data_IF_825933340463
#
_entry.id   IF_825933340463
#
_cell.length_a   1.000
_cell.length_b   1.000
_cell.length_c   1.000
_cell.angle_alpha   90.00
_cell.angle_beta   90.00
_cell.angle_gamma   90.00
#
_symmetry.space_group_name_H-M   'P 1'
#
loop_
_entity.id
_entity.type
_entity.pdbx_description
1 polymer ?
#
# COMPACT_ATOMS: atom_id res chain seq x y z
N UNK A 1 -17.02 23.55 4.13
CA UNK A 1 -18.78 24.04 4.38
C UNK A 1 -19.54 22.68 3.59
N UNK A 2 -19.94 21.60 4.15
CA UNK A 2 -21.06 20.57 3.62
C UNK A 2 -22.12 20.60 4.78
N UNK A 3 -23.04 20.87 4.14
CA UNK A 3 -24.17 21.14 4.92
C UNK A 3 -24.88 19.38 5.60
N UNK A 4 -24.68 19.02 6.93
CA UNK A 4 -25.59 18.26 7.38
C UNK A 4 -26.88 18.11 6.87
N UNK A 5 -27.56 17.57 6.00
CA UNK A 5 -28.89 17.11 5.61
C UNK A 5 -29.70 16.45 6.43
N UNK A 6 -30.50 17.03 7.31
CA UNK A 6 -31.06 16.19 8.58
C UNK A 6 -31.77 15.34 8.23
N UNK A 7 -31.88 13.91 8.93
CA UNK A 7 -32.52 12.31 9.41
C UNK A 7 -33.73 13.14 9.56
N UNK A 8 -34.90 12.29 8.82
CA UNK A 8 -36.45 12.67 9.42
C UNK A 8 -36.81 11.21 9.66
N UNK A 9 -37.39 10.93 11.35
CA UNK A 9 -37.86 9.80 11.55
C UNK A 9 -39.06 10.12 12.29
N UNK A 10 -40.14 9.76 11.25
CA UNK A 10 -41.46 9.35 11.76
C UNK A 10 -42.85 8.99 11.32
N UNK A 11 -42.90 8.05 10.80
CA UNK A 11 -44.04 7.41 9.79
C UNK A 11 -44.19 5.80 10.12
N UNK A 12 -44.81 5.84 11.72
CA UNK A 12 -45.20 5.17 12.57
C UNK A 12 -46.96 4.91 11.50
N UNK A 13 -46.84 3.90 10.50
CA UNK A 13 -47.99 2.78 9.70
C UNK A 13 -47.66 1.31 10.32
N UNK A 14 -48.82 1.50 10.95
CA UNK A 14 -49.01 -0.04 11.86
C UNK A 14 -49.20 -1.25 10.58
N UNK A 15 -48.29 -2.02 10.03
CA UNK A 15 -48.72 -3.13 9.20
C UNK A 15 -49.19 -4.05 10.16
N UNK A 16 -50.40 -5.20 9.21
CA UNK A 16 -50.42 -5.94 10.27
C UNK A 16 -49.81 -7.69 10.14
N UNK A 17 -49.73 -8.14 11.15
CA UNK A 17 -49.02 -9.34 11.15
C UNK A 17 -49.14 -10.29 10.45
N UNK A 18 -48.16 -10.65 9.20
CA UNK A 18 -48.15 -11.58 8.33
C UNK A 18 -48.64 -13.08 9.75
N UNK A 19 -49.76 -13.54 8.83
CA UNK A 19 -50.12 -15.26 9.52
C UNK A 19 -49.36 -16.24 9.05
N UNK A 20 -48.45 -17.12 10.10
CA UNK A 20 -47.67 -18.24 9.43
C UNK A 20 -47.66 -19.06 8.59
N UNK A 21 -48.77 -19.20 7.68
CA UNK A 21 -48.75 -20.50 6.83
C UNK A 21 -48.52 -20.51 5.20
N UNK A 22 -48.02 -18.93 5.21
CA UNK A 22 -46.93 -18.57 3.33
C UNK A 22 -45.73 -18.85 3.46
N UNK A 23 -44.92 -19.76 4.70
CA UNK A 23 -43.76 -19.66 4.49
C UNK A 23 -43.24 -21.30 4.19
N UNK A 24 -44.09 -22.09 3.41
CA UNK A 24 -43.80 -23.67 3.26
C UNK A 24 -43.87 -23.67 1.63
N UNK A 25 -44.58 -23.19 0.91
CA UNK A 25 -45.17 -23.18 -0.74
C UNK A 25 -44.47 -22.61 -1.26
N UNK A 26 -43.39 -21.30 -1.19
CA UNK A 26 -42.65 -20.82 -1.89
C UNK A 26 -40.56 -21.43 -1.96
N UNK A 27 -40.46 -22.55 -1.36
CA UNK A 27 -39.64 -22.96 -1.70
C UNK A 27 -39.38 -24.55 -2.27
N UNK A 28 -40.16 -24.35 -3.41
CA UNK A 28 -40.27 -25.21 -4.36
C UNK A 28 -39.72 -25.38 -6.05
N UNK A 29 -39.16 -24.11 -5.85
CA UNK A 29 -39.05 -23.94 -7.86
C UNK A 29 -37.83 -23.04 -8.02
N UNK A 30 -36.57 -22.56 -6.96
CA UNK A 30 -35.26 -22.17 -7.73
C UNK A 30 -34.44 -22.61 -7.94
N UNK A 31 -34.63 -24.42 -8.01
CA UNK A 31 -33.53 -25.36 -8.49
C UNK A 31 -34.17 -25.63 -10.24
N UNK A 32 -34.77 -24.95 -10.34
CA UNK A 32 -35.32 -25.10 -12.27
C UNK A 32 -34.42 -23.94 -12.99
N UNK A 33 -34.68 -22.64 -11.80
CA UNK A 33 -34.27 -21.46 -12.88
C UNK A 33 -32.74 -21.31 -12.63
N UNK A 34 -32.13 -22.30 -11.81
CA UNK A 34 -30.32 -22.30 -12.21
C UNK A 34 -30.10 -22.89 -13.39
N UNK A 35 -31.15 -23.83 -14.85
CA UNK A 35 -30.47 -24.73 -15.73
C UNK A 35 -30.95 -23.35 -17.15
N UNK A 36 -30.99 -22.21 -17.01
CA UNK A 36 -30.20 -21.10 -17.73
C UNK A 36 -29.75 -21.74 -18.76
N UNK A 37 -29.89 -22.37 -19.94
CA UNK A 37 -29.36 -22.35 -20.91
C UNK A 37 -28.52 -21.08 -21.26
N UNK A 38 -26.90 -21.39 -21.79
CA UNK A 38 -25.98 -20.45 -22.52
C UNK A 38 -26.73 -19.50 -23.85
N UNK A 39 -27.00 -18.51 -23.25
CA UNK A 39 -27.48 -17.73 -24.70
C UNK A 39 -25.89 -17.17 -25.36
N UNK A 40 -25.91 -16.82 -26.55
CA UNK A 40 -24.55 -16.61 -27.28
C UNK A 40 -23.88 -17.61 -27.69
N UNK A 41 -22.59 -17.09 -28.75
CA UNK A 41 -22.04 -17.74 -28.85
C UNK A 41 -20.71 -17.94 -27.91
N UNK A 42 -20.35 -19.22 -27.48
CA UNK A 42 -19.40 -19.38 -26.41
C UNK A 42 -18.63 -20.33 -26.71
N UNK A 43 -17.47 -20.28 -27.47
CA UNK A 43 -17.17 -21.35 -27.69
C UNK A 43 -15.74 -22.05 -26.80
N UNK A 44 -15.95 -23.48 -26.45
CA UNK A 44 -15.64 -23.97 -25.20
C UNK A 44 -13.92 -23.81 -25.63
N UNK A 45 -13.29 -23.25 -24.21
CA UNK A 45 -11.77 -22.98 -24.24
C UNK A 45 -10.45 -23.93 -24.32
N UNK A 46 -10.98 -25.53 -24.61
CA UNK A 46 -10.50 -26.09 -24.77
C UNK A 46 -10.39 -26.80 -26.52
N UNK A 47 -11.59 -27.17 -27.27
CA UNK A 47 -11.72 -27.08 -28.44
C UNK A 47 -12.21 -26.67 -29.43
N UNK A 48 -12.83 -25.32 -29.05
CA UNK A 48 -13.71 -24.48 -29.45
C UNK A 48 -15.05 -25.13 -29.98
N UNK A 49 -15.53 -25.87 -29.33
CA UNK A 49 -16.91 -25.84 -29.96
C UNK A 49 -18.06 -25.22 -28.98
N UNK A 50 -19.12 -24.74 -30.22
CA UNK A 50 -20.00 -23.49 -29.32
C UNK A 50 -20.70 -24.16 -28.68
N UNK A 51 -20.76 -23.53 -27.32
CA UNK A 51 -21.22 -24.14 -25.73
C UNK A 51 -22.22 -23.52 -26.10
N UNK A 52 -23.65 -22.60 -27.11
CA UNK A 52 -24.84 -22.21 -26.91
C UNK A 52 -25.81 -23.35 -26.83
N UNK A 53 -27.19 -22.68 -25.61
CA UNK A 53 -28.33 -23.95 -25.64
C UNK A 53 -27.56 -25.05 -24.23
N UNK A 54 -26.42 -25.30 -24.09
CA UNK A 54 -26.11 -25.87 -22.62
C UNK A 54 -26.52 -25.29 -21.22
N UNK A 55 -26.81 -26.24 -20.53
CA UNK A 55 -26.75 -25.40 -19.00
C UNK A 55 -25.21 -25.67 -18.45
N UNK A 56 -24.99 -24.29 -17.79
CA UNK A 56 -24.38 -24.22 -17.06
C UNK A 56 -23.69 -25.06 -16.45
N UNK A 57 -23.90 -26.02 -15.90
CA UNK A 57 -23.77 -27.05 -14.98
C UNK A 57 -23.01 -28.12 -15.79
N UNK A 58 -23.49 -28.36 -17.03
CA UNK A 58 -23.12 -29.30 -18.21
C UNK A 58 -21.65 -29.47 -18.61
N UNK A 59 -21.29 -30.43 -18.92
CA UNK A 59 -19.92 -30.86 -19.99
C UNK A 59 -19.69 -30.36 -21.39
N UNK A 60 -18.67 -29.71 -21.86
CA UNK A 60 -18.41 -29.55 -23.24
C UNK A 60 -18.47 -31.28 -23.75
N UNK A 61 -19.48 -31.33 -24.91
CA UNK A 61 -19.37 -32.58 -25.72
C UNK A 61 -18.29 -33.28 -26.25
N UNK A 62 -17.67 -32.36 -27.27
CA UNK A 62 -16.56 -32.99 -27.86
C UNK A 62 -15.61 -33.15 -26.94
N UNK A 63 -15.27 -32.28 -25.73
CA UNK A 63 -14.21 -32.75 -25.20
C UNK A 63 -14.16 -32.97 -23.63
N UNK A 64 -15.41 -32.92 -22.74
CA UNK A 64 -16.19 -33.44 -21.53
C UNK A 64 -15.03 -31.91 -20.64
N UNK A 65 -14.69 -31.09 -21.07
CA UNK A 65 -14.74 -29.56 -20.37
C UNK A 65 -15.70 -28.96 -19.69
N UNK A 66 -15.97 -29.17 -18.36
CA UNK A 66 -17.01 -28.48 -18.02
C UNK A 66 -17.18 -27.05 -18.06
N UNK A 67 -18.68 -26.70 -18.16
CA UNK A 67 -19.31 -25.96 -19.18
C UNK A 67 -18.69 -24.38 -18.30
N UNK A 68 -18.33 -24.15 -16.73
CA UNK A 68 -18.06 -23.61 -16.02
C UNK A 68 -16.90 -23.06 -16.09
N UNK A 69 -15.77 -23.90 -16.58
CA UNK A 69 -14.68 -23.23 -16.83
C UNK A 69 -14.26 -22.94 -18.14
N UNK A 70 -15.11 -22.97 -18.79
CA UNK A 70 -15.30 -21.75 -20.09
C UNK A 70 -16.10 -20.35 -19.69
N UNK A 71 -16.81 -20.17 -18.90
CA UNK A 71 -17.67 -19.45 -18.58
C UNK A 71 -16.83 -18.49 -17.64
N UNK A 72 -15.94 -18.76 -16.87
CA UNK A 72 -14.97 -18.38 -16.15
C UNK A 72 -14.19 -18.09 -17.04
N UNK A 73 -13.71 -18.83 -17.74
CA UNK A 73 -12.59 -17.91 -18.81
C UNK A 73 -12.43 -17.41 -19.66
N UNK A 74 -13.83 -17.12 -20.22
CA UNK A 74 -14.67 -16.13 -20.98
C UNK A 74 -15.28 -15.10 -20.71
N UNK A 75 -15.83 -15.03 -19.33
CA UNK A 75 -16.80 -14.11 -18.94
C UNK A 75 -15.81 -13.26 -17.90
N UNK A 76 -14.64 -13.75 -17.44
CA UNK A 76 -14.10 -13.36 -16.50
C UNK A 76 -12.75 -12.63 -17.64
N UNK A 77 -12.95 -11.42 -17.99
CA UNK A 77 -12.17 -10.79 -18.50
C UNK A 77 -10.74 -10.82 -17.80
N UNK A 78 -11.01 -11.11 -16.76
CA UNK A 78 -9.40 -10.95 -15.58
C UNK A 78 -9.64 -12.73 -15.63
N UNK A 79 -9.65 -13.24 -16.00
CA UNK A 79 -8.74 -14.43 -15.57
C UNK A 79 -7.63 -14.80 -15.52
N UNK A 80 -6.93 -13.28 -15.78
CA UNK A 80 -5.17 -13.62 -16.49
C UNK A 80 -4.68 -13.13 -15.50
N UNK A 81 -5.60 -12.48 -14.37
CA UNK A 81 -4.91 -12.48 -12.63
C UNK A 81 -4.58 -13.66 -11.97
N UNK A 82 -5.39 -14.46 -12.13
CA UNK A 82 -5.16 -16.31 -11.62
C UNK A 82 -3.64 -16.42 -11.61
N UNK A 83 -2.99 -15.98 -12.73
CA UNK A 83 -1.83 -16.38 -12.93
C UNK A 83 -0.56 -16.56 -11.90
N UNK A 84 -0.45 -17.86 -11.53
CA UNK A 84 0.64 -18.47 -10.29
C UNK A 84 1.19 -17.09 -9.71
N UNK A 85 1.22 -16.50 -8.88
CA UNK A 85 3.09 -16.03 -8.52
C UNK A 85 4.10 -17.04 -8.01
N UNK A 86 4.94 -16.32 -8.82
CA UNK A 86 6.15 -17.38 -9.09
C UNK A 86 6.77 -17.83 -7.43
N UNK A 87 7.03 -17.02 -6.41
CA UNK A 87 7.46 -16.88 -5.14
C UNK A 87 5.96 -16.44 -4.20
N UNK A 88 5.47 -16.55 -3.95
CA UNK A 88 4.17 -15.98 -3.42
C UNK A 88 5.13 -15.83 -1.97
N UNK A 89 5.53 -16.89 -0.78
CA UNK A 89 5.97 -16.65 0.12
C UNK A 89 6.99 -15.61 0.04
N UNK A 90 8.15 -15.60 -1.02
CA UNK A 90 9.03 -14.73 -0.90
C UNK A 90 7.86 -12.98 -0.98
N UNK A 91 7.26 -13.05 -2.26
CA UNK A 91 6.84 -11.90 -2.54
C UNK A 91 5.81 -11.19 -1.12
N UNK A 92 5.45 -11.96 -0.56
CA UNK A 92 4.43 -11.84 0.55
C UNK A 92 5.41 -11.67 1.82
N UNK A 93 6.40 -12.23 2.25
CA UNK A 93 7.07 -11.70 3.21
C UNK A 93 7.41 -9.98 2.28
N UNK A 94 8.06 -10.10 1.36
CA UNK A 94 8.40 -8.58 0.88
C UNK A 94 7.42 -7.40 0.94
N UNK A 95 6.56 -7.83 1.22
CA UNK A 95 5.51 -6.92 1.57
C UNK A 95 5.45 -6.35 2.52
N UNK A 96 5.50 -7.09 3.43
CA UNK A 96 5.45 -6.94 5.23
C UNK A 96 6.92 -6.33 5.54
N UNK A 97 7.60 -6.76 5.13
CA UNK A 97 9.22 -6.53 5.55
C UNK A 97 9.49 -5.54 5.25
N UNK A 98 9.16 -5.01 4.07
CA UNK A 98 9.78 -3.96 3.41
C UNK A 98 9.01 -2.42 4.84
N UNK A 99 7.89 -2.45 4.48
CA UNK A 99 6.97 -1.37 4.91
C UNK A 99 7.39 -1.24 6.66
N UNK A 100 7.11 -2.48 7.24
CA UNK A 100 7.96 -2.35 9.05
C UNK A 100 9.60 -1.72 9.01
N UNK A 101 10.19 -2.11 8.06
CA UNK A 101 11.94 -1.98 8.13
C UNK A 101 11.73 -0.27 7.89
N UNK A 102 11.19 0.11 6.56
CA UNK A 102 11.36 1.40 6.64
C UNK A 102 10.16 2.29 7.92
N UNK A 103 9.03 1.71 8.37
CA UNK A 103 8.86 2.49 9.78
C UNK A 103 9.63 2.59 10.68
N UNK A 104 10.39 1.42 11.35
CA UNK A 104 10.94 1.71 12.35
C UNK A 104 12.51 2.09 11.76
N UNK A 105 12.83 2.44 10.59
CA UNK A 105 13.81 3.12 10.14
C UNK A 105 13.57 5.06 10.38
N UNK A 106 12.00 5.42 10.13
CA UNK A 106 11.29 6.66 10.46
C UNK A 106 11.02 6.61 11.77
N UNK A 107 10.52 5.55 13.00
CA UNK A 107 10.75 6.10 14.08
C UNK A 107 12.08 6.14 15.10
N UNK A 108 12.89 5.23 14.78
CA UNK A 108 14.54 5.46 15.27
C UNK A 108 14.72 6.79 15.27
N UNK A 109 14.86 7.96 13.94
CA UNK A 109 14.63 9.20 13.47
C UNK A 109 13.88 10.42 14.43
N UNK A 110 12.68 9.62 14.73
CA UNK A 110 11.80 10.50 15.69
C UNK A 110 11.97 10.64 16.82
N UNK A 111 12.67 9.24 17.31
CA UNK A 111 12.94 9.24 18.98
C UNK A 111 13.57 10.34 19.37
N UNK A 112 14.94 11.23 18.61
CA UNK A 112 15.91 12.26 19.38
C UNK A 112 15.33 13.18 18.87
N UNK A 113 13.95 13.72 18.44
CA UNK A 113 13.75 14.92 18.03
C UNK A 113 12.45 14.81 19.28
N UNK A 114 11.90 13.57 19.54
CA UNK A 114 10.73 14.08 20.16
C UNK A 114 11.02 14.47 21.95
N UNK A 115 12.44 13.55 22.12
CA UNK A 115 13.07 13.58 23.24
C UNK A 115 13.56 15.04 23.18
N UNK A 116 14.31 15.97 22.35
CA UNK A 116 14.82 17.45 21.91
C UNK A 116 13.44 18.43 22.69
N UNK A 117 12.14 18.12 22.04
CA UNK A 117 11.07 18.58 22.63
C UNK A 117 10.66 18.26 23.62
N UNK A 118 10.82 16.80 24.32
CA UNK A 118 10.30 16.98 25.44
C UNK A 118 11.30 17.30 26.37
N UNK A 119 12.17 17.57 26.38
CA UNK A 119 13.54 18.52 27.10
C UNK A 119 13.09 20.33 26.80
N UNK A 120 12.59 20.55 25.86
CA UNK A 120 12.18 21.72 25.88
C UNK A 120 10.97 22.19 26.84
N UNK A 121 10.09 21.05 27.04
CA UNK A 121 9.17 20.66 28.24
C UNK A 121 9.93 20.83 29.45
N UNK A 122 11.20 21.14 29.65
CA UNK A 122 11.34 20.67 31.10
C UNK A 122 11.71 19.09 31.61
N UNK A 123 11.68 18.35 30.66
CA UNK A 123 11.32 16.55 30.64
C UNK A 123 12.65 16.49 30.74
N UNK A 124 13.69 16.00 31.64
CA UNK A 124 15.43 15.35 31.67
C UNK A 124 15.25 14.05 30.80
N UNK A 125 15.19 14.28 29.82
CA UNK A 125 15.27 12.88 28.81
C UNK A 125 16.47 13.30 28.04
N UNK A 126 17.24 12.04 28.33
CA UNK A 126 18.49 11.75 28.11
C UNK A 126 18.21 10.66 26.68
N UNK A 127 18.56 10.94 25.74
CA UNK A 127 18.34 9.79 24.18
C UNK A 127 19.78 9.63 23.62
N UNK A 128 20.30 8.58 23.50
CA UNK A 128 21.66 8.92 22.31
C UNK A 128 21.13 8.16 21.11
N UNK A 129 21.40 9.63 20.95
CA UNK A 129 21.24 9.58 19.18
C UNK A 129 21.87 8.32 17.89
N UNK A 130 23.53 7.78 18.79
CA UNK A 130 24.36 7.43 17.92
C UNK A 130 23.67 6.02 17.22
N UNK A 131 22.69 4.97 18.68
CA UNK A 131 22.33 3.82 18.08
C UNK A 131 21.33 3.84 17.49
N UNK A 132 20.26 4.90 17.22
CA UNK A 132 19.35 4.99 16.68
C UNK A 132 19.44 4.91 15.51
N UNK A 133 20.77 5.95 14.99
CA UNK A 133 20.65 5.85 13.66
C UNK A 133 21.56 5.20 13.18
N UNK A 134 21.87 4.23 13.33
CA UNK A 134 22.72 3.00 13.37
C UNK A 134 21.40 1.74 12.86
N UNK A 135 20.47 2.06 13.78
CA UNK A 135 18.98 1.42 13.59
C UNK A 135 18.60 1.81 12.61
N UNK A 136 18.50 2.60 12.26
CA UNK A 136 17.81 3.78 10.85
C UNK A 136 18.59 3.34 9.15
N UNK A 137 19.94 2.66 9.61
CA UNK A 137 20.44 2.65 8.27
C UNK A 137 20.53 1.16 7.99
N UNK A 138 20.22 0.23 9.28
CA UNK A 138 19.84 -1.23 9.43
C UNK A 138 19.13 -1.68 8.51
N UNK A 139 17.99 -0.82 9.12
CA UNK A 139 16.69 -1.04 8.94
C UNK A 139 16.74 -0.38 7.40
N UNK A 140 16.79 0.67 7.42
CA UNK A 140 16.91 0.85 5.37
C UNK A 140 17.17 -0.20 4.28
N UNK A 141 18.70 -0.66 4.79
CA UNK A 141 19.42 -1.75 4.01
C UNK A 141 18.59 -2.78 4.56
N UNK A 142 17.54 -3.80 4.98
CA UNK A 142 16.84 -4.63 5.26
C UNK A 142 15.48 -4.28 4.06
N UNK A 143 14.89 -2.86 4.43
CA UNK A 143 13.47 -2.34 2.95
C UNK A 143 14.26 -2.30 1.87
N UNK A 144 15.39 -2.04 1.79
CA UNK A 144 16.29 -2.16 0.29
C UNK A 144 16.24 -3.66 -0.61
N UNK A 145 16.42 -4.57 0.92
CA UNK A 145 16.87 -6.28 0.53
C UNK A 145 15.59 -7.30 0.35
N UNK A 146 14.11 -6.60 0.85
CA UNK A 146 12.87 -6.96 1.24
C UNK A 146 12.46 -6.27 -0.39
N UNK A 147 12.51 -5.62 -0.83
CA UNK A 147 12.02 -4.81 -1.93
C UNK A 147 12.59 -5.53 -3.41
N UNK A 148 13.81 -6.41 -3.30
CA UNK A 148 14.51 -6.86 -4.16
C UNK A 148 13.68 -8.24 -4.49
N UNK A 149 13.06 -9.11 -3.64
CA UNK A 149 11.78 -9.97 -3.46
C UNK A 149 10.88 -9.69 -4.21
N UNK A 150 10.10 -8.43 -4.74
CA UNK A 150 8.93 -7.98 -5.69
C UNK A 150 9.62 -7.46 -6.91
N UNK A 151 10.92 -7.65 -7.00
CA UNK A 151 11.35 -7.71 -9.15
C UNK A 151 10.78 -8.90 -9.59
N UNK A 152 10.18 -8.43 -10.70
CA UNK A 152 9.39 -9.85 -11.56
C UNK A 152 8.85 -10.59 -10.61
N UNK A 153 7.98 -10.31 -10.26
CA UNK A 153 6.93 -11.14 -8.96
C UNK A 153 6.22 -12.21 -10.09
N UNK A 154 5.97 -11.95 -11.24
CA UNK A 154 5.13 -12.60 -11.93
C UNK A 154 5.77 -12.46 -12.93
N UNK A 155 5.75 -13.49 -14.85
CA UNK A 155 6.09 -13.21 -15.55
C UNK A 155 5.73 -12.41 -16.56
N UNK A 156 4.27 -12.07 -16.29
CA UNK A 156 3.46 -11.05 -16.79
C UNK A 156 3.72 -9.80 -16.90
N UNK A 157 4.50 -9.15 -15.85
CA UNK A 157 4.67 -8.08 -15.15
C UNK A 157 5.49 -7.19 -16.64
N UNK A 158 5.11 -6.23 -16.90
CA UNK A 158 5.90 -5.13 -18.07
C UNK A 158 7.60 -5.43 -17.82
N UNK A 159 8.36 -5.77 -18.22
CA UNK A 159 9.49 -4.99 -18.32
C UNK A 159 10.28 -3.91 -17.52
N UNK A 160 9.34 -2.89 -18.04
CA UNK A 160 9.72 -1.20 -17.49
C UNK A 160 9.10 -0.98 -16.32
N UNK A 161 8.43 -1.80 -15.64
CA UNK A 161 7.92 -1.98 -14.14
C UNK A 161 9.02 -2.77 -13.24
N UNK A 162 9.83 -3.40 -13.63
CA UNK A 162 11.42 -3.86 -12.90
C UNK A 162 12.04 -3.16 -12.54
N UNK A 163 11.97 -1.89 -13.83
CA UNK A 163 12.94 -0.95 -13.86
C UNK A 163 13.01 0.16 -13.07
N UNK A 164 11.46 0.01 -12.95
CA UNK A 164 10.99 1.19 -11.76
C UNK A 164 11.59 0.99 -10.34
N UNK A 165 10.77 0.14 -9.78
CA UNK A 165 11.44 -0.96 -8.84
C UNK A 165 12.94 -1.07 -8.21
N UNK A 166 13.40 -1.13 -9.45
CA UNK A 166 15.46 -1.30 -9.30
C UNK A 166 15.41 0.15 -8.44
N UNK A 167 14.94 0.87 -9.54
CA UNK A 167 15.89 2.56 -9.31
C UNK A 167 15.24 2.55 -7.95
N UNK A 168 13.76 2.29 -7.43
CA UNK A 168 13.23 2.72 -6.37
C UNK A 168 14.44 1.98 -4.84
N UNK A 169 14.99 0.71 -5.30
CA UNK A 169 15.89 0.02 -4.50
C UNK A 169 17.18 0.90 -4.45
N UNK A 170 17.57 1.04 -5.61
CA UNK A 170 19.02 1.98 -5.82
C UNK A 170 19.02 2.96 -4.86
N UNK A 171 17.46 3.66 -4.71
CA UNK A 171 17.54 4.94 -4.49
C UNK A 171 17.54 5.09 -2.86
N UNK A 172 17.32 3.60 -2.25
CA UNK A 172 18.32 3.62 -0.78
C UNK A 172 19.64 4.12 -0.87
N UNK A 173 20.58 3.80 -1.36
CA UNK A 173 21.92 4.03 -1.54
C UNK A 173 21.86 5.91 -0.81
N UNK A 174 21.48 6.78 -2.06
CA UNK A 174 21.33 8.16 -1.67
C UNK A 174 21.02 8.17 0.22
N UNK A 175 19.67 7.26 0.40
CA UNK A 175 19.25 7.43 1.76
C UNK A 175 20.04 7.10 2.87
N UNK A 176 20.62 5.92 2.55
CA UNK A 176 21.63 5.41 3.50
C UNK A 176 23.01 6.69 3.73
N UNK A 177 23.35 7.00 2.56
CA UNK A 177 24.43 7.98 2.42
C UNK A 177 24.52 9.22 3.52
N UNK A 178 22.80 9.47 3.28
CA UNK A 178 22.20 10.36 4.13
C UNK A 178 22.51 10.53 5.34
N UNK A 179 21.27 9.19 5.61
CA UNK A 179 21.41 9.17 7.41
C UNK A 179 23.07 8.49 8.01
N UNK A 180 23.53 8.50 6.75
CA UNK A 180 25.34 8.08 7.61
C UNK A 180 26.13 9.67 7.74
N UNK A 181 25.67 10.12 7.14
CA UNK A 181 26.12 11.61 7.27
C UNK A 181 25.82 12.57 8.54
N UNK A 182 24.07 12.36 8.40
CA UNK A 182 23.56 12.93 9.62
C UNK A 182 23.98 12.70 10.50
N UNK A 183 24.25 11.11 11.25
CA UNK A 183 25.10 10.60 12.04
C UNK A 183 26.12 11.09 12.38
N UNK A 184 27.25 11.41 11.47
CA UNK A 184 28.82 11.91 11.96
C UNK A 184 28.57 13.14 12.52
N UNK A 185 27.48 14.27 11.79
CA UNK A 185 27.19 15.37 12.85
C UNK A 185 26.19 14.72 13.70
N UNK A 186 25.21 14.07 13.84
CA UNK A 186 24.48 13.97 15.53
C UNK A 186 25.77 13.63 16.53
N UNK A 187 26.47 12.65 16.26
CA UNK A 187 27.77 12.37 16.93
C UNK A 187 28.50 13.69 17.24
N UNK A 188 28.82 14.61 16.40
CA UNK A 188 29.52 15.93 16.89
C UNK A 188 28.93 16.97 18.04
N UNK A 189 27.42 16.27 17.22
CA UNK A 189 26.40 17.87 17.98
C UNK A 189 25.45 17.14 18.40
N UNK A 190 25.12 16.73 19.64
CA UNK A 190 23.90 16.51 20.14
C UNK A 190 22.54 16.55 20.37
N UNK A 191 22.55 18.20 19.91
CA UNK A 191 21.22 18.92 19.69
C UNK A 191 20.72 19.50 18.70
N UNK A 192 20.35 18.57 17.31
CA UNK A 192 20.72 19.01 16.12
C UNK A 192 19.53 20.13 15.96
N UNK A 193 18.55 20.72 16.39
CA UNK A 193 17.12 21.24 15.85
C UNK A 193 17.19 22.44 17.22
N UNK A 194 17.49 22.73 18.13
CA UNK A 194 17.26 23.99 18.89
C UNK A 194 18.58 25.16 18.71
N UNK A 195 19.52 24.19 18.88
CA UNK A 195 21.13 24.89 19.41
C UNK A 195 21.95 25.84 18.24
N UNK A 196 21.77 25.19 16.81
CA UNK A 196 22.26 25.93 15.94
C UNK A 196 21.99 24.82 14.63
N UNK A 197 20.99 25.20 13.68
CA UNK A 197 20.94 24.56 12.53
C UNK A 197 22.00 24.77 11.58
N UNK A 198 23.11 23.91 11.74
CA UNK A 198 24.28 23.93 10.40
C UNK A 198 23.65 23.53 9.15
N UNK A 199 24.11 24.92 8.14
CA UNK A 199 23.82 25.03 6.92
C UNK A 199 24.55 23.63 5.71
N UNK A 200 25.14 22.86 6.70
CA UNK A 200 25.36 21.43 5.84
C UNK A 200 24.51 20.48 5.79
N UNK A 201 23.41 20.23 7.01
CA UNK A 201 22.63 19.25 7.39
C UNK A 201 21.36 19.40 6.39
N UNK A 202 20.92 20.13 5.61
CA UNK A 202 20.12 20.52 5.14
C UNK A 202 20.10 19.94 3.57
N UNK A 203 21.15 19.77 2.92
CA UNK A 203 21.28 19.23 2.04
C UNK A 203 20.99 17.46 2.40
N UNK A 204 22.03 17.01 2.77
CA UNK A 204 21.33 15.45 3.28
C UNK A 204 19.73 14.86 3.79
N UNK A 205 19.33 16.26 4.56
CA UNK A 205 17.70 16.09 4.23
C UNK A 205 16.80 15.93 2.88
N UNK A 206 17.37 16.99 1.94
CA UNK A 206 17.04 16.60 0.41
C UNK A 206 17.13 15.91 0.15
N UNK A 207 18.28 15.20 0.03
CA UNK A 207 19.13 13.98 -0.41
C UNK A 207 17.83 12.84 0.13
N UNK A 208 17.72 12.90 1.34
CA UNK A 208 16.74 11.89 1.96
C UNK A 208 15.91 11.81 1.49
N UNK A 209 14.87 12.97 1.13
CA UNK A 209 13.46 13.12 0.48
C UNK A 209 13.60 12.91 -0.53
N UNK A 210 14.56 13.25 -1.23
CA UNK A 210 14.65 12.48 -2.65
C UNK A 210 14.98 11.08 -3.39
N UNK A 211 15.67 10.53 -2.13
CA UNK A 211 15.56 8.96 -2.49
C UNK A 211 14.62 8.77 -2.04
N UNK A 212 13.51 8.92 -0.74
CA UNK A 212 12.43 8.27 -0.54
C UNK A 212 11.40 8.46 -1.39
N UNK A 213 11.17 9.32 -2.51
CA UNK A 213 10.70 9.85 -3.56
C UNK A 213 10.75 9.05 -4.43
N UNK A 214 11.69 8.87 -4.47
CA UNK A 214 12.75 7.57 -5.46
C UNK A 214 12.22 6.26 -5.64
N UNK A 215 12.10 5.64 -4.27
CA UNK A 215 11.34 4.60 -3.76
C UNK A 215 9.77 4.72 -3.96
N UNK A 216 9.29 5.36 -3.29
CA UNK A 216 7.80 5.63 -3.68
C UNK A 216 7.57 5.49 -5.15
N UNK A 217 7.81 6.63 -6.00
CA UNK A 217 7.94 6.15 -7.10
C UNK A 217 8.39 4.99 -7.89
N UNK A 218 9.23 4.43 -7.76
CA UNK A 218 9.56 3.13 -7.89
C UNK A 218 8.78 2.08 -8.08
N UNK A 219 8.40 1.80 -7.04
CA UNK A 219 7.65 0.70 -6.17
C UNK A 219 6.27 0.52 -6.64
N UNK A 220 6.03 1.98 -6.77
CA UNK A 220 3.95 2.32 -7.34
C UNK A 220 3.69 1.40 -8.02
N UNK A 221 4.39 1.24 -9.60
CA UNK A 221 3.67 0.54 -11.10
C UNK A 221 3.27 -1.19 -10.12
N UNK A 222 4.93 -1.79 -9.23
CA UNK A 222 4.75 -3.06 -9.35
C UNK A 222 3.59 -3.17 -8.27
N UNK A 223 3.56 -2.30 -6.98
CA UNK A 223 2.20 -2.19 -6.05
C UNK A 223 0.91 -1.94 -7.13
N UNK A 224 0.64 -1.40 -7.69
CA UNK A 224 -0.96 -1.44 -8.54
C UNK A 224 -1.13 -2.59 -9.07
N UNK A 225 0.26 -3.31 -9.66
CA UNK A 225 -0.40 -4.55 -10.14
C UNK A 225 -0.96 -5.62 -9.33
N UNK A 226 0.15 -6.05 -7.81
CA UNK A 226 -0.36 -6.40 -6.97
C UNK A 226 -1.48 -6.38 -6.43
N UNK A 227 -1.91 -5.07 -6.43
CA UNK A 227 -3.16 -4.59 -5.90
C UNK A 227 -4.54 -5.33 -6.82
N UNK A 228 -4.36 -4.69 -7.91
CA UNK A 228 -5.45 -5.03 -9.16
C UNK A 228 -5.50 -6.89 -8.83
N UNK A 229 -4.28 -7.72 -8.65
CA UNK A 229 -4.85 -8.91 -8.73
C UNK A 229 -5.83 -9.92 -7.07
N UNK A 230 -5.33 -8.73 -6.15
CA UNK A 230 -5.91 -9.29 -4.71
C UNK A 230 -7.36 -8.73 -4.69
N UNK A 231 -8.25 -9.76 -5.36
CA UNK A 231 -9.47 -10.19 -5.40
C UNK A 231 -10.48 -9.65 -4.01
N UNK A 232 -9.70 -9.85 -2.85
CA UNK A 232 -10.13 -9.26 -1.74
C UNK A 232 -10.73 -7.70 -1.87
N UNK A 233 -10.23 -7.25 -2.76
CA UNK A 233 -10.09 -6.11 -2.62
C UNK A 233 -11.49 -5.31 -3.65
N UNK A 234 -11.91 -6.38 -4.28
CA UNK A 234 -13.21 -6.10 -5.37
C UNK A 234 -13.90 -5.46 -4.49
N UNK A 235 -14.20 -6.08 -3.35
CA UNK A 235 -15.89 -5.80 -2.29
C UNK A 235 -15.88 -4.41 -1.45
N UNK A 236 -14.70 -3.84 -1.42
CA UNK A 236 -14.37 -2.20 -0.78
C UNK A 236 -13.09 -1.32 -1.25
N UNK A 237 -13.73 -0.25 -1.66
CA UNK A 237 -12.70 1.06 -1.89
C UNK A 237 -11.56 1.12 -1.20
N UNK A 238 -10.29 0.07 -2.40
CA UNK A 238 -9.07 0.31 -1.61
C UNK A 238 -8.55 1.68 -2.23
N UNK A 239 -8.04 2.73 -1.93
CA UNK A 239 -7.58 3.62 -1.84
C UNK A 239 -6.63 4.12 -2.75
N UNK A 240 -6.67 3.85 -3.84
CA UNK A 240 -5.28 4.04 -5.02
C UNK A 240 -4.48 4.91 -4.72
N UNK A 241 -4.75 5.95 -3.72
CA UNK A 241 -3.73 6.87 -3.53
C UNK A 241 -2.44 6.93 -2.64
N UNK A 242 -2.59 5.96 -2.17
CA UNK A 242 -1.35 6.51 -0.67
C UNK A 242 -0.23 6.39 -1.30
N UNK A 243 0.56 5.71 -2.04
CA UNK A 243 2.00 6.05 -2.78
C UNK A 243 2.09 7.35 -2.84
N UNK A 244 1.21 8.00 -3.64
CA UNK A 244 0.70 9.23 -4.34
C UNK A 244 1.08 10.34 -3.16
N UNK A 245 0.18 9.69 -1.69
CA UNK A 245 -0.09 10.97 -0.95
C UNK A 245 1.39 10.90 -0.11
N UNK A 246 1.79 9.74 -0.16
CA UNK A 246 3.58 9.64 0.60
C UNK A 246 4.26 10.95 -0.05
N UNK A 247 4.15 10.62 -1.62
CA UNK A 247 5.22 11.37 -2.05
C UNK A 247 4.90 12.82 -1.60
N UNK A 248 3.88 13.14 -1.59
CA UNK A 248 3.53 14.50 -1.58
C UNK A 248 4.07 14.76 0.15
N UNK A 249 3.58 14.27 0.84
CA UNK A 249 4.01 14.53 2.50
C UNK A 249 5.55 14.66 2.34
N UNK A 250 6.32 13.90 1.40
CA UNK A 250 7.72 13.90 1.78
C UNK A 250 8.07 15.10 1.03
N UNK A 251 7.64 15.69 -0.04
CA UNK A 251 7.49 16.98 -0.89
C UNK A 251 7.39 18.41 -0.01
N UNK A 252 6.46 18.19 0.48
CA UNK A 252 6.23 19.19 1.83
C UNK A 252 7.14 19.13 2.93
N UNK A 253 7.69 18.38 3.24
CA UNK A 253 8.52 18.19 4.35
C UNK A 253 9.93 18.93 3.37
N UNK A 254 10.33 18.50 2.50
CA UNK A 254 11.41 19.15 1.35
C UNK A 254 11.22 20.63 1.48
N UNK A 255 9.85 21.09 0.56
CA UNK A 255 9.40 22.58 1.07
C UNK A 255 9.59 23.20 2.19
N UNK A 256 9.68 22.67 3.34
CA UNK A 256 9.87 23.01 4.37
C UNK A 256 11.57 23.35 4.82
N UNK A 257 12.43 22.39 4.59
CA UNK A 257 13.69 22.29 4.22
C UNK A 257 14.46 23.44 3.17
N UNK A 258 13.60 23.82 2.42
CA UNK A 258 14.36 24.65 1.42
C UNK A 258 13.72 25.86 2.23
N UNK A 259 12.55 26.03 2.61
CA UNK A 259 12.57 27.82 3.49
C UNK A 259 13.20 28.06 4.30
N UNK A 260 13.34 26.60 4.88
CA UNK A 260 14.60 26.86 6.44
C UNK A 260 15.79 27.32 6.08
N UNK A 261 16.35 27.27 4.45
CA UNK A 261 17.69 27.60 4.37
C UNK A 261 17.43 28.83 3.58
N UNK A 262 16.48 28.99 3.21
CA UNK A 262 15.99 30.59 2.74
C UNK A 262 16.47 31.66 3.76
N UNK A 263 15.28 31.29 5.11
CA UNK A 263 15.46 32.52 6.30
C UNK A 263 16.57 32.05 7.12
N UNK A 264 17.74 31.80 7.01
CA UNK A 264 19.30 31.58 7.58
C UNK A 264 19.80 33.40 7.14
N UNK A 265 19.96 33.78 6.47
CA UNK A 265 20.03 35.10 6.21
C UNK A 265 19.46 36.30 6.80
N UNK A 266 17.76 35.49 6.93
CA UNK A 266 16.78 36.91 7.33
C UNK A 266 16.96 37.04 8.44
N UNK A 267 17.38 38.74 8.78
CA UNK A 267 17.46 38.99 10.47
C UNK A 267 16.46 39.24 11.45
N UNK A 268 16.03 39.22 12.35
CA UNK A 268 14.57 39.75 12.90
C UNK A 268 13.83 38.90 13.14
N UNK A 269 12.37 39.04 12.89
CA UNK A 269 11.25 38.74 12.74
C UNK A 269 10.82 37.97 11.79
N UNK A 270 11.73 38.44 10.56
CA UNK A 270 11.58 37.19 9.00
C UNK A 270 12.27 36.05 9.34
N UNK A 271 13.27 36.10 10.34
CA UNK A 271 13.81 34.61 10.27
C UNK A 271 12.76 33.88 10.99
N UNK A 272 12.77 34.50 12.29
CA UNK A 272 11.63 33.92 13.29
C UNK A 272 10.35 33.22 12.83
N UNK A 273 9.91 33.65 11.48
CA UNK A 273 9.03 33.41 11.06
C UNK A 273 8.90 32.34 10.20
N UNK A 274 9.82 32.22 8.93
CA UNK A 274 10.40 31.52 8.36
C UNK A 274 11.09 30.00 9.15
N UNK A 275 11.35 30.30 10.19
CA UNK A 275 11.66 29.01 11.02
C UNK A 275 10.65 28.53 11.75
N UNK A 276 10.10 29.16 12.39
CA UNK A 276 8.58 28.47 12.65
C UNK A 276 7.30 27.99 11.41
N UNK A 277 7.09 28.44 10.76
CA UNK A 277 6.80 27.55 9.33
C UNK A 277 7.56 26.42 8.59
N UNK A 278 8.91 26.62 8.47
CA UNK A 278 9.44 25.51 7.81
C UNK A 278 9.30 24.12 8.87
N UNK A 279 9.71 24.79 10.21
CA UNK A 279 8.98 23.34 11.32
C UNK A 279 8.12 22.57 11.24
N UNK A 280 6.88 23.56 11.09
CA UNK A 280 5.73 23.12 10.91
C UNK A 280 5.02 22.22 10.17
N UNK A 281 6.06 22.39 8.47
CA UNK A 281 5.98 22.00 7.28
C UNK A 281 6.76 20.47 7.63
N UNK A 282 7.69 20.54 7.68
CA UNK A 282 8.70 19.49 8.30
C UNK A 282 8.36 18.73 9.01
N UNK A 283 7.22 18.68 10.06
CA UNK A 283 6.65 17.97 11.23
C UNK A 283 5.84 17.37 10.13
N UNK A 284 4.45 18.58 9.68
CA UNK A 284 3.39 17.57 9.43
C UNK A 284 3.62 16.70 7.96
N UNK A 285 4.33 17.28 7.29
CA UNK A 285 4.95 16.15 6.16
C UNK A 285 5.81 14.69 6.59
N UNK A 286 6.75 14.58 7.58
CA UNK A 286 7.00 14.09 8.09
C UNK A 286 5.67 13.00 9.05
N UNK A 287 4.51 13.39 9.61
CA UNK A 287 3.76 12.59 10.27
C UNK A 287 3.29 12.33 9.16
N UNK A 288 2.43 12.72 8.05
CA UNK A 288 2.16 11.73 6.96
C UNK A 288 2.54 10.95 6.58
N UNK A 289 4.10 11.10 6.10
CA UNK A 289 4.70 9.44 5.79
C UNK A 289 4.41 8.75 6.90
N UNK A 290 4.82 8.93 8.12
CA UNK A 290 4.83 7.90 9.31
C UNK A 290 3.27 6.90 9.47
N UNK A 291 2.34 8.03 9.18
CA UNK A 291 0.97 7.16 9.12
C UNK A 291 0.88 6.58 7.95
N UNK A 292 1.32 6.91 6.39
CA UNK A 292 1.26 6.41 5.09
C UNK A 292 1.67 5.12 5.45
N UNK A 293 3.40 5.26 6.14
CA UNK A 293 3.87 4.20 6.03
C UNK A 293 3.25 2.70 7.00
N UNK A 294 2.46 3.11 8.07
CA UNK A 294 1.64 2.22 8.81
C UNK A 294 0.41 1.88 7.99
N UNK A 295 -0.19 2.64 7.06
CA UNK A 295 -1.31 2.32 6.27
C UNK A 295 -0.39 1.07 5.16
N UNK A 296 0.77 1.35 4.65
CA UNK A 296 1.77 -0.12 3.67
C UNK A 296 1.78 -1.14 4.26
N UNK A 297 2.06 -1.39 5.89
CA UNK A 297 2.07 -2.59 6.43
C UNK A 297 1.21 -2.96 6.51
N UNK A 298 -0.71 -2.41 6.56
CA UNK A 298 -1.61 -3.34 6.98
C UNK A 298 -2.05 -4.03 5.76
N UNK A 299 -2.29 -2.95 4.54
CA UNK A 299 -2.35 -2.96 3.13
C UNK A 299 -0.72 -4.36 2.58
N UNK A 300 -0.26 -4.60 3.16
CA UNK A 300 1.14 -5.10 2.64
C UNK A 300 0.68 -6.59 3.21
N UNK A 301 -0.05 -6.28 4.70
CA UNK A 301 -0.27 -7.64 5.34
C UNK A 301 -1.90 -8.46 4.47
N UNK A 302 -2.64 -7.34 4.12
CA UNK A 302 -3.62 -8.40 3.42
C UNK A 302 -3.21 -8.46 2.40
N UNK A 303 -2.53 -8.09 1.29
CA UNK A 303 -2.03 -8.52 0.43
C UNK A 303 -1.42 -9.54 0.38
N UNK A 304 -0.31 -9.75 1.17
CA UNK A 304 0.42 -11.13 1.36
C UNK A 304 -0.24 -12.65 1.45
N UNK A 305 -1.60 -12.32 2.86
CA UNK A 305 -2.14 -13.26 3.01
C UNK A 305 -2.87 -13.62 1.48
N UNK A 306 -3.50 -12.92 0.94
CA UNK A 306 -4.30 -13.04 -0.24
C UNK A 306 -3.29 -13.81 -1.53
N UNK A 307 -2.00 -13.67 -1.11
CA UNK A 307 -0.96 -14.22 -2.59
C UNK A 307 -1.24 -15.66 -1.47
N UNK A 308 -0.57 -15.50 -0.80
CA UNK A 308 -0.42 -16.93 0.16
C UNK A 308 -1.52 -18.17 -0.21
N UNK A 309 -2.92 -17.32 -0.42
CA UNK A 309 -3.79 -18.12 -0.76
C UNK A 309 -4.17 -19.02 -2.12
N UNK A 310 -4.22 -20.25 -2.30
CA UNK A 310 -3.45 -21.20 -3.21
C UNK A 310 -4.92 -20.57 -4.29
N UNK A 311 -4.30 -20.90 -5.54
CA UNK A 311 -5.68 -20.35 -6.70
C UNK A 311 -6.53 -21.79 -6.56
N UNK A 312 -7.65 -21.34 -6.52
CA UNK A 312 -9.02 -22.46 -6.72
C UNK A 312 -8.86 -23.43 -7.47
N UNK A 313 -9.10 -24.71 -7.70
CA UNK A 313 -8.21 -25.56 -8.33
C UNK A 313 -9.75 -25.82 -8.92
N UNK A 314 -9.62 -26.15 -10.43
CA UNK A 314 -10.80 -26.66 -10.72
C UNK A 314 -11.86 -27.85 -10.59
N UNK A 315 -11.13 -28.76 -9.77
CA UNK A 315 -11.59 -29.44 -9.14
C UNK A 315 -12.63 -29.32 -7.65
N UNK A 316 -12.16 -27.98 -6.80
CA UNK A 316 -12.11 -27.41 -5.83
C UNK A 316 -13.70 -26.55 -5.81
N UNK A 317 -13.72 -26.61 -7.64
CA UNK A 317 -15.38 -25.70 -8.07
C UNK A 317 -16.10 -26.66 -8.07
N UNK A 318 -15.71 -28.11 -8.55
CA UNK A 318 -16.57 -29.13 -9.28
C UNK A 318 -16.82 -29.66 -7.67
N UNK A 319 -16.33 -30.27 -7.31
CA UNK A 319 -16.55 -31.35 -5.76
C UNK A 319 -17.47 -30.33 -4.72
N UNK A 320 -17.28 -28.67 -4.78
CA UNK A 320 -17.82 -28.23 -3.52
C UNK A 320 -19.29 -27.59 -3.57
N UNK A 321 -20.25 -27.77 -4.53
CA UNK A 321 -21.64 -27.48 -4.39
C UNK A 321 -22.41 -28.42 -5.72
#
# INVERSE_FOLDING_TARGET
>A
MVTRERLNPEGSGGAPAPSGDRAREAQGTSGDQLDRLLTGLMPCVRCGYDLRGLSIRGVCPECGTPLRTTILYRVDPEADAFKPVRFPKLVAASLVVWPSASLLAILSLWLPRIAELLRSFGLPIEVSAVPLMEISIGASAVAAIALLGLIRPMGTLAWWKSWCLLVGVLSYIPIMIALWNMALIDRAYPNPFLEYTRTDRWAWRLLLGAGMVGVFLGFRPVARDLVHRCLALRTGRVDRQTLLTMVVATLVAGVGDAIRVSGVNLPGMGGEAFEILSTILILVGSGFVTIGMVACIVDGWRIGQSVLLPSPSPRSVIEGG
#
